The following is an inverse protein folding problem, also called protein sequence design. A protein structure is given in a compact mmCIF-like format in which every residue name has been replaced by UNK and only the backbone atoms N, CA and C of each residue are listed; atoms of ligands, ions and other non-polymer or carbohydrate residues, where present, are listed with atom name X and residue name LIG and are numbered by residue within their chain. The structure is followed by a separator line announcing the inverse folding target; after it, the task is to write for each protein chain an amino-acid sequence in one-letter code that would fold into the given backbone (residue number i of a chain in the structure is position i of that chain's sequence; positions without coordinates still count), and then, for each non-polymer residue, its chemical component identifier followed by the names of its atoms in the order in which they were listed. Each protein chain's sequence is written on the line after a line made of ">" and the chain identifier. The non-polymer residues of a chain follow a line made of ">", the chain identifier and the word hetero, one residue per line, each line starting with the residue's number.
data_IF_837534744580
#
_entry.id   IF_837534744580
#
_cell.length_a   1.000
_cell.length_b   1.000
_cell.length_c   1.000
_cell.angle_alpha   90.00
_cell.angle_beta   90.00
_cell.angle_gamma   90.00
#
_symmetry.space_group_name_H-M   'P 1'
#
loop_
_entity.id
_entity.type
_entity.pdbx_description
1 polymer ?
#
# COMPACT_ATOMS: atom_id res chain seq x y z
N UNK A 1 1.33 4.93 -1.67
CA UNK A 1 2.42 4.51 -2.74
C UNK A 1 1.83 2.76 -2.54
N UNK A 2 1.84 2.32 -3.77
CA UNK A 2 1.61 0.91 -4.69
C UNK A 2 3.38 0.64 -4.50
N UNK A 3 3.91 -0.17 -3.51
CA UNK A 3 5.06 -0.69 -4.07
C UNK A 3 4.92 -2.28 -4.30
N UNK A 4 5.08 -2.38 -5.83
CA UNK A 4 4.89 -3.73 -6.19
C UNK A 4 5.89 -4.74 -6.22
N UNK A 5 5.93 -6.15 -6.01
CA UNK A 5 6.85 -7.32 -6.06
C UNK A 5 8.23 -6.28 -5.64
N UNK A 6 8.40 -6.13 -3.92
CA UNK A 6 9.05 -5.72 -3.02
C UNK A 6 9.99 -6.32 -2.58
N UNK A 7 10.13 -7.87 -2.79
CA UNK A 7 11.05 -8.64 -2.54
C UNK A 7 11.89 -8.75 -3.74
N UNK A 8 11.31 -8.56 -4.87
CA UNK A 8 12.13 -8.51 -5.89
C UNK A 8 13.27 -7.12 -5.97
N UNK A 9 12.60 -6.06 -5.35
CA UNK A 9 14.13 -4.93 -5.31
C UNK A 9 15.07 -5.25 -4.19
N UNK A 10 16.45 -4.58 -4.65
CA UNK A 10 17.68 -5.07 -3.71
C UNK A 10 17.34 -4.40 -2.45
N UNK A 11 18.35 -5.24 -1.75
CA UNK A 11 18.19 -5.22 0.07
C UNK A 11 18.31 -3.80 0.56
N UNK A 12 18.95 -2.97 -0.09
CA UNK A 12 19.31 -1.26 0.04
C UNK A 12 17.94 -0.87 -0.22
N UNK A 13 17.45 -1.24 -1.66
CA UNK A 13 15.53 -0.54 -1.82
C UNK A 13 14.52 -0.58 -0.91
N UNK A 14 14.64 -2.27 -0.51
CA UNK A 14 13.97 -2.82 0.63
C UNK A 14 13.80 -1.45 2.06
N UNK A 15 15.14 -1.42 2.50
CA UNK A 15 15.90 -0.68 3.69
C UNK A 15 15.12 0.58 3.60
N UNK A 16 15.79 1.32 2.35
CA UNK A 16 14.88 2.83 2.01
C UNK A 16 13.37 2.85 2.40
N UNK A 17 12.78 2.18 1.57
CA UNK A 17 11.43 2.02 2.02
C UNK A 17 10.69 2.31 3.45
N UNK A 18 11.86 1.29 4.31
CA UNK A 18 11.08 0.90 5.48
C UNK A 18 11.43 2.22 6.28
N UNK A 19 12.61 2.60 5.94
CA UNK A 19 13.55 3.71 7.01
C UNK A 19 12.12 5.06 6.64
N UNK A 20 11.72 4.65 5.25
CA UNK A 20 10.56 6.09 5.09
C UNK A 20 9.49 5.62 5.41
N UNK A 21 8.84 4.60 5.85
CA UNK A 21 8.06 4.28 6.86
C UNK A 21 7.70 4.35 8.14
N UNK A 22 9.09 4.31 9.10
CA UNK A 22 9.42 4.52 10.24
C UNK A 22 9.78 6.16 10.37
N UNK A 23 10.36 7.16 9.85
CA UNK A 23 10.49 8.47 9.90
C UNK A 23 9.59 8.89 9.54
N UNK A 24 8.61 8.21 8.37
CA UNK A 24 7.96 9.78 7.73
C UNK A 24 8.94 10.55 7.48
N UNK A 25 9.82 10.49 6.83
CA UNK A 25 10.84 11.63 6.04
C UNK A 25 11.50 10.78 4.80
N UNK A 26 12.51 11.52 3.80
CA UNK A 26 13.28 11.21 3.44
C UNK A 26 14.14 12.35 2.68
N UNK A 27 15.96 11.57 2.77
CA UNK A 27 16.39 12.67 2.41
C UNK A 27 17.18 12.64 1.07
N UNK A 28 17.06 13.54 0.14
CA UNK A 28 17.61 13.65 -0.87
C UNK A 28 18.34 14.69 -1.08
N UNK A 29 19.53 14.76 -1.70
CA UNK A 29 20.92 15.84 -1.66
C UNK A 29 20.93 16.42 -0.55
N UNK A 30 21.37 15.73 0.44
CA UNK A 30 21.42 16.16 2.18
C UNK A 30 20.07 17.22 2.55
N UNK A 31 19.14 17.01 1.90
CA UNK A 31 17.98 17.94 2.72
C UNK A 31 16.72 16.91 3.14
N UNK A 32 16.59 16.73 4.27
CA UNK A 32 15.69 15.94 4.96
C UNK A 32 14.18 16.79 4.33
N UNK A 33 13.18 16.21 4.09
CA UNK A 33 11.31 16.12 3.76
C UNK A 33 10.53 15.31 4.20
N UNK A 34 9.47 15.71 5.11
CA UNK A 34 8.67 14.97 5.76
C UNK A 34 7.60 14.43 4.51
N UNK A 35 7.45 13.20 4.68
CA UNK A 35 6.46 12.62 3.95
C UNK A 35 4.87 12.95 4.17
N UNK A 36 3.82 13.09 3.67
CA UNK A 36 2.31 13.81 4.13
C UNK A 36 2.17 12.67 5.59
N UNK A 37 1.28 13.61 5.67
CA UNK A 37 0.45 13.13 7.06
C UNK A 37 -0.40 12.14 6.74
N UNK A 38 -0.73 11.41 5.37
CA UNK A 38 -1.67 10.75 5.00
C UNK A 38 -0.89 9.81 4.11
N UNK A 39 0.34 10.33 3.94
CA UNK A 39 1.18 8.90 3.22
C UNK A 39 1.47 7.56 4.02
N UNK A 40 0.94 6.10 3.09
CA UNK A 40 0.86 5.26 3.61
C UNK A 40 1.57 4.35 2.42
N UNK A 41 2.08 3.15 2.54
CA UNK A 41 2.47 1.96 1.63
C UNK A 41 1.24 0.88 1.46
N UNK A 42 1.35 0.26 0.35
CA UNK A 42 0.43 -0.94 -0.27
C UNK A 42 1.05 -1.30 -1.01
N UNK A 43 1.85 -2.86 -0.04
CA UNK A 43 2.99 -3.36 -0.62
C UNK A 43 2.35 -4.53 -1.54
N UNK A 44 3.15 -5.00 -2.51
CA UNK A 44 3.37 -6.65 -2.46
C UNK A 44 4.03 -7.51 -3.03
N UNK A 45 4.17 -9.05 -2.59
CA UNK A 45 5.11 -9.80 -2.45
C UNK A 45 4.81 -10.99 -3.84
N UNK A 46 5.45 -11.34 -4.31
CA UNK A 46 5.44 -12.51 -5.17
C UNK A 46 6.19 -14.18 -4.24
N UNK A 47 4.69 -14.82 -3.93
CA UNK A 47 5.82 -15.84 -2.94
C UNK A 47 6.30 -16.96 -3.99
N UNK A 48 6.20 -16.97 -5.02
CA UNK A 48 7.54 -17.93 -5.77
C UNK A 48 8.71 -17.76 -5.63
N UNK A 49 9.65 -18.90 -5.32
CA UNK A 49 10.83 -19.19 -5.35
C UNK A 49 11.53 -18.41 -6.84
N UNK A 50 11.61 -17.49 -6.68
CA UNK A 50 12.48 -16.83 -7.81
C UNK A 50 13.52 -16.22 -7.89
N UNK A 51 14.76 -16.69 -8.46
CA UNK A 51 16.05 -16.33 -8.72
C UNK A 51 15.93 -15.06 -8.82
N UNK A 52 16.60 -14.44 -7.97
CA UNK A 52 16.83 -12.83 -7.61
C UNK A 52 15.87 -12.16 -7.01
N UNK A 53 14.75 -12.77 -5.94
CA UNK A 53 14.46 -12.32 -4.85
C UNK A 53 15.02 -12.35 -3.55
N UNK A 54 14.90 -11.22 -2.81
CA UNK A 54 14.73 -10.99 -1.54
C UNK A 54 13.95 -11.56 -0.70
N UNK A 55 13.86 -12.21 0.23
CA UNK A 55 13.10 -12.55 1.18
C UNK A 55 12.71 -11.16 2.15
N UNK A 56 11.99 -10.89 2.20
CA UNK A 56 11.65 -10.02 3.55
C UNK A 56 11.29 -10.83 5.03
N UNK A 57 12.47 -10.35 5.88
CA UNK A 57 13.10 -10.77 7.14
C UNK A 57 11.30 -10.76 7.91
N UNK A 58 10.92 -11.38 8.32
CA UNK A 58 9.71 -11.37 9.71
C UNK A 58 9.22 -10.20 10.29
N UNK A 59 10.65 -9.27 10.97
CA UNK A 59 11.02 -8.41 11.47
C UNK A 59 10.50 -6.58 10.30
N UNK A 60 10.64 -6.94 9.46
CA UNK A 60 9.81 -5.90 8.32
C UNK A 60 8.84 -5.96 8.02
N UNK A 61 8.25 -7.46 7.77
CA UNK A 61 6.88 -7.54 7.87
C UNK A 61 5.78 -7.06 9.04
N UNK A 62 6.28 -7.05 9.93
CA UNK A 62 6.13 -6.25 11.05
C UNK A 62 5.64 -4.93 10.80
N UNK A 63 6.53 -4.16 10.24
CA UNK A 63 6.03 -2.86 9.85
C UNK A 63 4.90 -2.71 9.66
N UNK A 64 4.27 -3.79 8.95
CA UNK A 64 2.93 -3.31 8.11
C UNK A 64 1.78 -3.88 9.17
N UNK A 65 1.09 -2.65 8.72
CA UNK A 65 -0.12 -2.97 9.83
C UNK A 65 -1.49 -4.01 9.64
N UNK A 66 -1.18 -4.82 8.42
CA UNK A 66 -1.98 -5.90 8.03
C UNK A 66 -1.06 -6.39 6.51
N UNK A 67 -1.06 -7.68 6.74
CA UNK A 67 -0.78 -8.49 5.61
C UNK A 67 -1.96 -9.66 5.50
N UNK A 68 -2.47 -9.27 3.84
CA UNK A 68 -3.45 -9.96 3.11
C UNK A 68 -2.97 -11.12 2.55
N UNK A 69 -3.09 -11.97 2.27
CA UNK A 69 -3.02 -12.97 0.97
C UNK A 69 -4.65 -13.34 0.27
N UNK A 70 -4.20 -13.05 -1.14
CA UNK A 70 -5.06 -12.76 -2.01
C UNK A 70 -5.00 -13.99 -3.20
N UNK A 71 -6.36 -14.52 -2.52
CA UNK A 71 -6.40 -15.65 -3.70
C UNK A 71 -7.06 -15.50 -4.68
N UNK A 72 -7.48 -16.62 -5.98
CA UNK A 72 -8.10 -16.28 -7.12
C UNK A 72 -9.39 -16.59 -6.70
N UNK A 73 -10.36 -15.38 -7.62
CA UNK A 73 -12.02 -15.25 -7.18
C UNK A 73 -12.19 -16.73 -7.97
N UNK A 74 -13.70 -16.78 -7.15
CA UNK A 74 -14.40 -17.88 -7.22
C UNK A 74 -14.99 -17.86 -8.42
N UNK A 75 -14.97 -18.74 -9.44
CA UNK A 75 -15.77 -19.19 -10.70
C UNK A 75 -16.99 -18.44 -10.80
N UNK A 76 -17.70 -18.27 -9.87
CA UNK A 76 -19.15 -17.43 -10.18
C UNK A 76 -18.36 -15.50 -10.26
N UNK A 77 -17.12 -15.33 -9.32
CA UNK A 77 -16.88 -13.97 -9.56
C UNK A 77 -15.82 -13.78 -10.88
N UNK A 78 -15.36 -14.92 -11.20
CA UNK A 78 -14.60 -15.00 -12.33
C UNK A 78 -15.22 -14.66 -13.40
N UNK A 79 -16.61 -15.08 -13.51
CA UNK A 79 -17.31 -15.03 -14.89
C UNK A 79 -18.27 -13.18 -14.92
N UNK A 80 -18.44 -13.12 -13.69
CA UNK A 80 -18.76 -11.43 -13.39
C UNK A 80 -17.73 -10.93 -14.13
N UNK A 81 -16.34 -10.95 -13.16
CA UNK A 81 -15.72 -10.42 -14.17
C UNK A 81 -15.38 -10.37 -15.66
N UNK A 82 -15.01 -11.35 -16.17
CA UNK A 82 -14.98 -11.86 -17.37
C UNK A 82 -16.33 -10.74 -18.32
N UNK A 83 -17.50 -10.82 -17.91
CA UNK A 83 -18.86 -10.39 -18.16
C UNK A 83 -18.75 -8.66 -17.83
N UNK A 84 -18.25 -8.45 -17.44
CA UNK A 84 -17.83 -6.61 -16.84
C UNK A 84 -17.56 -6.19 -18.55
N UNK A 85 -18.38 -5.30 -18.95
CA UNK A 85 -17.87 -4.60 -20.15
C UNK A 85 -16.98 -3.72 -20.31
N UNK A 86 -15.36 -4.27 -20.74
CA UNK A 86 -14.38 -3.28 -20.55
C UNK A 86 -15.04 -1.98 -21.32
N UNK A 87 -15.44 -1.04 -20.29
CA UNK A 87 -15.37 0.17 -20.40
C UNK A 87 -14.52 0.99 -20.88
N UNK A 88 -13.84 1.00 -22.41
CA UNK A 88 -13.34 1.75 -22.86
C UNK A 88 -13.42 3.26 -22.35
N UNK A 89 -12.20 3.75 -21.46
CA UNK A 89 -12.06 4.74 -21.36
C UNK A 89 -13.32 5.56 -20.51
N UNK A 90 -14.43 4.90 -20.60
CA UNK A 90 -15.35 6.05 -19.21
C UNK A 90 -14.60 7.17 -18.21
N UNK A 91 -13.91 7.84 -18.17
CA UNK A 91 -13.10 8.49 -17.49
C UNK A 91 -13.41 8.26 -16.06
N UNK A 92 -12.90 7.96 -15.06
CA UNK A 92 -13.28 7.36 -13.79
C UNK A 92 -14.17 8.18 -13.56
N UNK A 93 -15.41 7.80 -13.60
CA UNK A 93 -16.63 8.49 -13.01
C UNK A 93 -16.47 9.78 -11.77
N UNK A 94 -16.66 10.69 -12.67
CA UNK A 94 -16.33 11.94 -11.63
C UNK A 94 -17.02 11.95 -10.21
N UNK A 95 -16.75 10.98 -9.21
CA UNK A 95 -17.42 10.39 -8.29
C UNK A 95 -16.98 11.30 -7.22
N UNK A 96 -18.10 12.39 -7.21
CA UNK A 96 -18.54 13.32 -5.85
C UNK A 96 -17.96 13.11 -4.74
N UNK A 97 -17.79 11.91 -4.78
CA UNK A 97 -17.36 11.35 -3.28
C UNK A 97 -16.09 10.78 -2.99
N UNK A 98 -15.35 11.98 -3.02
CA UNK A 98 -14.20 11.66 -2.12
C UNK A 98 -13.40 12.12 -1.14
N UNK A 99 -12.90 11.92 -0.49
CA UNK A 99 -12.36 12.49 0.64
C UNK A 99 -11.21 13.24 0.81
N UNK A 100 -11.76 14.58 1.54
CA UNK A 100 -10.75 15.76 1.01
C UNK A 100 -9.38 15.64 2.00
N UNK A 101 -8.51 15.76 2.37
CA UNK A 101 -7.59 15.86 3.14
C UNK A 101 -7.94 16.07 5.02
N UNK A 102 -8.89 17.05 4.91
CA UNK A 102 -9.22 17.62 6.47
C UNK A 102 -10.40 16.43 6.46
N UNK A 103 -10.85 15.95 5.78
CA UNK A 103 -12.03 15.06 6.30
C UNK A 103 -11.41 13.76 6.61
N UNK A 104 -10.14 13.64 6.04
CA UNK A 104 -9.18 12.14 6.34
C UNK A 104 -8.67 12.31 7.91
N UNK A 105 -8.55 13.43 7.97
CA UNK A 105 -7.07 14.44 9.17
C UNK A 105 -8.24 14.00 10.24
N UNK A 106 -9.42 14.51 10.33
CA UNK A 106 -10.50 14.44 11.45
C UNK A 106 -11.03 12.99 11.73
N UNK A 107 -10.81 12.41 10.31
CA UNK A 107 -11.87 10.62 10.99
C UNK A 107 -10.46 10.12 11.62
N UNK A 108 -9.02 10.02 11.21
CA UNK A 108 -7.92 9.40 11.95
C UNK A 108 -8.50 10.19 13.24
N UNK A 109 -8.63 11.47 13.70
CA UNK A 109 -8.18 11.89 14.92
C UNK A 109 -9.41 11.15 15.53
N UNK A 110 -11.00 11.12 15.37
CA UNK A 110 -11.87 10.75 15.87
C UNK A 110 -11.28 8.97 15.92
N UNK A 111 -11.09 8.43 15.30
CA UNK A 111 -10.34 6.58 15.42
C UNK A 111 -9.04 6.88 16.44
N UNK A 112 -8.46 8.19 16.66
CA UNK A 112 -7.64 7.88 17.87
C UNK A 112 -7.98 8.20 19.11
N UNK A 113 -9.26 8.71 19.16
CA UNK A 113 -10.28 8.83 20.71
C UNK A 113 -10.93 7.84 21.21
N UNK A 114 -10.91 6.95 20.24
CA UNK A 114 -11.35 5.58 20.17
C UNK A 114 -11.05 4.35 21.71
N UNK A 115 -11.75 4.30 22.70
CA UNK A 115 -11.26 3.45 23.84
C UNK A 115 -11.36 2.21 23.30
N UNK A 116 -10.31 1.25 23.18
CA UNK A 116 -10.59 -0.19 23.03
C UNK A 116 -11.17 -0.40 24.27
N UNK A 117 -12.28 -1.17 24.70
CA UNK A 117 -12.70 -1.72 25.74
C UNK A 117 -12.34 -3.00 26.43
#
# INVERSE_FOLDING_TARGET
>A
LLADEINRTTPRTQSALFEAMAERQVTIDGQTRPLSATFFVIATQNPIDSHGAYPLPEAQLDRFAMKIEIGYPDKSAQLAILNQPRSSNQGMDKSTNHLTTTQLAGIQEQVAQCKIA
#
